data_IF_007252592063
#
_entry.id   IF_007252592063
#
_cell.length_a   1.000
_cell.length_b   1.000
_cell.length_c   1.000
_cell.angle_alpha   90.00
_cell.angle_beta   90.00
_cell.angle_gamma   90.00
#
_symmetry.space_group_name_H-M   'P 1'
#
loop_
_entity.id
_entity.type
_entity.pdbx_description
1 polymer ?
#
# COMPACT_ATOMS: atom_id res chain seq x y z
N UNK A 1 21.06 32.07 20.93
CA UNK A 1 19.23 31.71 21.41
C UNK A 1 19.51 30.45 21.56
N UNK A 2 18.44 29.62 22.29
CA UNK A 2 17.88 28.49 22.93
C UNK A 2 16.98 28.67 21.46
N UNK A 3 17.32 26.92 20.45
CA UNK A 3 16.04 26.87 19.36
C UNK A 3 15.33 25.33 20.01
N UNK A 4 14.09 26.03 19.63
CA UNK A 4 12.64 25.88 19.96
C UNK A 4 12.40 24.93 18.88
N UNK A 5 13.03 24.84 17.24
CA UNK A 5 12.12 24.07 16.73
C UNK A 5 13.64 23.70 15.47
N UNK A 6 13.53 22.47 15.51
CA UNK A 6 14.34 21.73 14.53
C UNK A 6 14.20 21.51 13.25
N UNK A 7 14.29 21.50 11.95
CA UNK A 7 13.83 21.41 11.23
C UNK A 7 15.01 20.84 10.08
N UNK A 8 14.67 19.35 9.59
CA UNK A 8 15.52 18.39 8.58
C UNK A 8 14.91 17.77 7.50
N UNK A 9 15.98 18.41 6.33
CA UNK A 9 15.36 17.88 5.00
C UNK A 9 15.51 16.90 5.10
N UNK A 10 14.52 15.66 4.67
CA UNK A 10 14.99 14.14 4.90
C UNK A 10 14.79 13.98 3.29
N UNK A 11 14.21 13.94 2.29
CA UNK A 11 14.46 13.85 0.77
C UNK A 11 13.91 15.33 0.01
N UNK A 12 13.89 15.15 -1.30
CA UNK A 12 13.42 16.30 -2.22
C UNK A 12 12.07 16.80 -1.66
N UNK A 13 11.15 17.48 -1.65
CA UNK A 13 9.81 17.59 -1.10
C UNK A 13 9.20 17.51 0.08
N UNK A 14 10.27 16.47 0.93
CA UNK A 14 10.01 16.22 2.33
C UNK A 14 10.86 16.69 3.38
N UNK A 15 10.56 17.40 4.29
CA UNK A 15 10.60 17.57 5.46
C UNK A 15 10.23 17.14 7.01
N UNK A 16 11.41 17.01 7.63
CA UNK A 16 11.21 16.63 9.08
C UNK A 16 10.84 17.82 10.39
N UNK A 17 9.90 18.33 10.87
CA UNK A 17 9.92 19.42 11.93
C UNK A 17 9.54 19.04 13.15
N UNK A 18 10.61 19.18 14.47
CA UNK A 18 10.40 18.64 15.23
C UNK A 18 10.24 20.06 16.67
N UNK A 19 9.49 20.11 17.44
CA UNK A 19 8.98 21.11 18.57
C UNK A 19 8.42 19.97 19.50
N UNK A 20 9.66 19.04 20.64
CA UNK A 20 9.41 18.87 21.26
C UNK A 20 8.76 19.20 23.01
N UNK A 21 8.78 20.46 22.42
CA UNK A 21 8.32 21.32 23.95
C UNK A 21 6.76 21.50 24.16
N UNK A 22 5.90 20.82 23.00
CA UNK A 22 4.55 21.35 23.06
C UNK A 22 4.02 19.76 21.78
N UNK A 23 4.91 18.72 22.35
CA UNK A 23 5.00 17.16 21.63
C UNK A 23 4.59 17.24 20.11
N UNK A 24 5.50 18.38 19.25
CA UNK A 24 4.89 18.12 17.66
C UNK A 24 5.47 18.00 17.42
N UNK A 25 5.77 17.14 16.08
CA UNK A 25 6.32 16.60 15.16
C UNK A 25 5.71 16.42 13.70
N UNK A 26 5.93 17.27 12.83
CA UNK A 26 5.40 17.79 11.45
C UNK A 26 6.34 16.93 10.44
N UNK A 27 5.67 16.01 9.31
CA UNK A 27 5.79 15.43 8.10
C UNK A 27 5.56 16.50 7.49
N UNK A 28 6.44 17.28 7.07
CA UNK A 28 6.19 18.06 5.61
C UNK A 28 6.56 17.73 4.13
N UNK A 29 5.42 17.46 3.45
CA UNK A 29 5.30 16.90 2.17
C UNK A 29 5.12 15.32 2.66
N UNK A 30 4.48 13.93 1.83
CA UNK A 30 3.76 13.03 1.79
C UNK A 30 4.12 12.09 0.65
N UNK A 31 5.48 11.99 0.17
CA UNK A 31 5.27 11.08 -1.32
C UNK A 31 5.10 9.60 -0.50
N UNK A 32 5.20 9.16 -1.79
CA UNK A 32 5.52 7.36 -1.77
C UNK A 32 6.53 7.20 -1.19
N UNK A 33 6.77 6.13 -0.08
CA UNK A 33 7.56 5.43 1.13
C UNK A 33 7.90 6.89 1.90
N UNK A 34 7.50 7.67 2.30
CA UNK A 34 7.89 8.97 3.29
C UNK A 34 8.16 8.55 4.56
N UNK A 35 7.55 7.62 5.12
CA UNK A 35 7.56 6.81 6.19
C UNK A 35 9.36 6.03 6.24
N UNK A 36 9.33 5.50 4.99
CA UNK A 36 10.34 4.68 5.01
C UNK A 36 11.90 5.98 4.71
N UNK A 37 11.81 7.04 4.53
CA UNK A 37 12.81 7.80 4.44
C UNK A 37 13.01 8.32 5.83
N UNK A 38 11.86 8.37 6.36
CA UNK A 38 11.71 9.39 7.98
C UNK A 38 12.66 8.25 9.20
N UNK A 39 12.54 6.80 8.56
CA UNK A 39 12.92 5.75 9.25
C UNK A 39 14.22 5.98 9.03
N UNK A 40 15.05 5.89 7.69
CA UNK A 40 16.69 6.04 7.21
C UNK A 40 17.16 7.61 7.92
N UNK A 41 16.48 8.29 8.22
CA UNK A 41 17.26 9.63 8.66
C UNK A 41 17.01 9.62 10.01
N UNK A 42 16.62 8.78 11.12
CA UNK A 42 16.50 8.53 12.51
C UNK A 42 15.58 9.80 12.82
N UNK A 43 14.44 10.19 12.24
CA UNK A 43 13.02 10.91 12.09
C UNK A 43 12.12 10.05 12.88
N UNK A 44 12.26 8.68 12.63
CA UNK A 44 10.91 7.99 13.20
C UNK A 44 12.49 6.63 14.17
N UNK A 45 12.18 6.30 15.57
CA UNK A 45 13.28 5.47 16.17
C UNK A 45 12.61 4.60 16.52
N UNK A 46 12.66 3.03 16.82
CA UNK A 46 12.22 2.10 17.90
C UNK A 46 12.80 2.67 19.30
N UNK A 47 11.52 2.59 20.12
CA UNK A 47 11.65 2.97 21.47
C UNK A 47 11.21 1.66 22.51
N UNK A 48 11.45 1.67 23.57
CA UNK A 48 11.29 0.50 24.57
C UNK A 48 10.56 1.45 26.22
N UNK A 49 9.40 1.32 26.22
CA UNK A 49 8.52 1.57 27.68
C UNK A 49 8.12 0.82 28.35
N UNK A 50 8.49 -0.09 29.46
CA UNK A 50 7.53 -0.70 30.33
C UNK A 50 7.63 -2.09 29.48
N UNK A 51 8.24 -2.80 28.65
CA UNK A 51 8.32 -3.89 27.94
C UNK A 51 7.64 -4.02 26.82
N UNK A 52 7.34 -2.48 26.48
CA UNK A 52 6.29 -2.68 25.01
C UNK A 52 7.31 -1.67 23.73
N UNK A 53 7.29 -2.09 23.20
CA UNK A 53 8.30 -1.56 21.76
C UNK A 53 7.08 -1.30 20.79
N UNK A 54 7.58 0.09 20.68
CA UNK A 54 6.90 1.08 19.65
C UNK A 54 7.93 1.95 19.01
N UNK A 55 7.34 2.53 18.17
CA UNK A 55 7.95 3.92 17.44
C UNK A 55 7.44 5.57 17.73
N UNK A 56 8.95 6.08 17.68
CA UNK A 56 8.52 7.65 17.67
C UNK A 56 8.26 8.13 16.34
N UNK A 57 7.75 9.30 15.82
CA UNK A 57 7.60 9.75 14.69
C UNK A 57 6.49 11.11 14.91
N UNK A 58 5.86 11.62 13.60
CA UNK A 58 5.97 12.30 13.24
C UNK A 58 3.77 12.33 14.30
N UNK A 59 3.71 13.41 14.24
CA UNK A 59 1.00 13.28 14.57
C UNK A 59 0.98 14.12 14.32
N UNK A 60 1.43 15.18 12.91
CA UNK A 60 0.55 15.37 11.96
C UNK A 60 1.72 15.81 10.33
N UNK A 61 0.89 15.75 9.28
CA UNK A 61 1.44 15.75 7.95
C UNK A 61 0.80 17.01 7.25
N UNK A 62 1.64 17.91 6.47
CA UNK A 62 1.81 19.01 5.70
C UNK A 62 1.63 18.28 4.23
N UNK A 63 0.54 18.63 3.87
CA UNK A 63 0.40 18.26 2.78
C UNK A 63 0.96 19.13 1.60
N UNK A 64 1.37 18.55 0.46
CA UNK A 64 1.48 19.55 -1.07
C UNK A 64 0.21 19.50 -1.48
N UNK A 65 0.59 21.55 -1.74
CA UNK A 65 -0.64 21.53 -2.48
C UNK A 65 -0.76 21.07 -3.96
N UNK A 66 -0.29 20.31 -4.60
CA UNK A 66 0.07 19.96 -6.08
C UNK A 66 -0.04 18.34 -5.89
N UNK A 67 -1.48 17.91 -6.78
CA UNK A 67 -1.66 16.31 -6.38
C UNK A 67 -0.38 15.55 -7.33
N UNK A 68 0.16 16.04 -8.40
CA UNK A 68 0.68 15.34 -8.81
C UNK A 68 2.05 15.96 -9.13
N UNK A 69 3.54 15.39 -9.00
CA UNK A 69 4.47 15.91 -9.13
C UNK A 69 5.24 14.83 -9.72
N UNK A 70 6.43 15.47 -11.03
CA UNK A 70 7.01 14.53 -11.57
C UNK A 70 6.39 12.93 -12.17
N UNK A 71 5.28 13.22 -12.35
CA UNK A 71 4.93 11.77 -12.69
C UNK A 71 3.98 10.73 -11.50
N UNK A 72 4.46 11.25 -10.26
CA UNK A 72 4.27 10.46 -8.93
C UNK A 72 2.87 11.44 -8.25
N UNK A 73 2.51 10.78 -7.36
CA UNK A 73 0.88 11.78 -6.66
C UNK A 73 2.05 11.99 -5.47
N UNK A 74 1.72 13.67 -5.21
CA UNK A 74 2.80 14.03 -4.16
C UNK A 74 2.07 13.74 -2.73
N UNK A 75 0.80 13.10 -2.26
CA UNK A 75 0.28 12.63 -0.97
C UNK A 75 -0.39 11.80 -1.00
N UNK A 76 0.36 11.25 -0.04
CA UNK A 76 0.11 9.28 0.19
C UNK A 76 0.40 9.43 1.76
N UNK A 77 -1.41 10.09 2.43
CA UNK A 77 -0.94 9.75 4.03
C UNK A 77 -1.68 8.60 4.52
N UNK A 78 -2.04 7.92 3.64
CA UNK A 78 -2.66 6.67 4.73
C UNK A 78 -1.40 6.02 5.59
N UNK A 79 -0.34 5.82 5.24
CA UNK A 79 0.60 4.56 5.65
C UNK A 79 1.40 5.47 6.85
N UNK A 80 1.77 6.81 6.85
CA UNK A 80 2.27 8.18 7.71
C UNK A 80 0.98 8.02 9.04
N UNK A 81 -0.13 7.92 8.44
CA UNK A 81 -1.63 8.12 9.66
C UNK A 81 -2.02 6.51 10.09
N UNK A 82 -1.53 5.16 9.12
CA UNK A 82 -1.62 4.00 9.49
C UNK A 82 -0.05 3.77 11.03
N UNK A 83 1.08 4.57 10.66
CA UNK A 83 2.04 4.49 11.41
C UNK A 83 1.71 5.28 12.72
N UNK A 84 1.59 6.43 12.37
CA UNK A 84 0.50 7.12 13.89
C UNK A 84 -0.05 6.49 14.60
N UNK A 85 -1.16 5.43 14.21
CA UNK A 85 -1.80 4.88 15.00
C UNK A 85 -1.15 3.35 15.85
N UNK A 86 -0.69 2.46 14.54
CA UNK A 86 -0.38 1.07 15.23
C UNK A 86 1.03 0.99 15.17
N UNK A 87 2.11 1.71 14.55
CA UNK A 87 3.62 1.60 15.64
C UNK A 87 3.61 2.50 16.53
N UNK A 88 3.10 3.74 16.43
CA UNK A 88 3.32 4.85 17.51
C UNK A 88 2.63 4.17 18.75
N UNK A 89 1.34 3.63 18.59
CA UNK A 89 0.24 3.26 19.19
C UNK A 89 -0.68 4.39 20.06
N UNK A 90 -0.82 5.47 19.37
CA UNK A 90 -1.65 6.46 19.81
C UNK A 90 -2.90 6.65 19.90
N UNK A 91 -3.58 5.42 19.09
CA UNK A 91 -4.94 5.20 19.65
C UNK A 91 -5.24 4.01 20.42
N UNK A 92 -4.38 3.02 21.07
CA UNK A 92 -4.63 2.34 21.89
C UNK A 92 -4.42 2.71 23.49
N UNK A 93 -5.86 2.62 23.49
CA UNK A 93 -5.95 2.79 25.18
C UNK A 93 -4.86 1.82 26.23
N UNK A 94 -4.40 2.55 26.70
CA UNK A 94 -3.55 1.95 27.97
C UNK A 94 -2.15 1.94 27.02
N UNK A 95 -2.09 2.00 26.22
CA UNK A 95 -0.51 2.42 25.79
C UNK A 95 0.52 3.42 26.01
N UNK A 96 1.84 3.52 26.04
CA UNK A 96 2.49 4.60 26.70
C UNK A 96 2.16 5.99 25.95
N UNK A 97 2.32 5.87 24.80
CA UNK A 97 2.35 6.77 23.43
C UNK A 97 0.64 7.00 23.33
N UNK A 98 -0.43 6.54 24.30
CA UNK A 98 -1.83 7.26 23.68
C UNK A 98 -2.18 8.56 24.15
N UNK A 99 -2.70 8.90 23.32
CA UNK A 99 -3.19 10.44 22.88
C UNK A 99 -4.57 10.68 22.59
N UNK A 100 -5.27 11.42 23.51
CA UNK A 100 -6.21 12.45 23.20
C UNK A 100 -6.55 13.06 21.93
N UNK A 101 -5.23 13.19 21.74
CA UNK A 101 -4.85 14.71 20.56
C UNK A 101 -4.87 13.42 18.97
N UNK A 102 -5.72 13.40 18.47
CA UNK A 102 -5.65 13.22 17.21
C UNK A 102 -4.76 13.68 15.84
N UNK A 103 -4.07 12.75 15.71
CA UNK A 103 -3.13 13.22 14.22
C UNK A 103 -3.65 14.41 13.49
N UNK A 104 -3.24 14.97 12.86
CA UNK A 104 -3.55 16.13 12.40
C UNK A 104 -3.19 16.15 10.59
N UNK A 105 -4.05 16.66 9.98
CA UNK A 105 -3.71 16.98 8.64
C UNK A 105 -3.65 18.31 8.04
N UNK A 106 -2.61 18.84 7.48
CA UNK A 106 -2.37 20.11 7.26
C UNK A 106 -2.41 20.39 5.87
N UNK A 107 -3.40 21.65 4.97
CA UNK A 107 -3.01 21.72 3.32
C UNK A 107 -4.03 22.40 3.42
N UNK A 108 -4.10 22.35 1.59
CA UNK A 108 -5.43 23.12 1.30
C UNK A 108 -6.93 22.43 1.45
N UNK A 109 -7.99 23.19 1.61
CA UNK A 109 -9.07 22.53 1.20
C UNK A 109 -9.66 21.13 0.59
N UNK A 110 -8.86 21.39 -0.81
CA UNK A 110 -8.85 20.35 -1.98
C UNK A 110 -8.13 18.94 -1.64
N UNK A 111 -6.71 19.38 -1.16
CA UNK A 111 -6.02 18.45 -0.82
C UNK A 111 -6.18 17.61 0.72
N UNK A 112 -7.12 18.22 1.60
CA UNK A 112 -7.41 17.32 2.38
C UNK A 112 -8.66 16.71 2.36
N UNK A 113 -9.34 17.20 1.60
CA UNK A 113 -10.98 16.49 0.86
C UNK A 113 -10.36 15.07 0.55
N UNK A 114 -9.55 15.28 -0.55
CA UNK A 114 -8.64 14.45 -1.45
C UNK A 114 -8.31 13.06 -0.30
N UNK A 115 -7.32 13.30 0.48
CA UNK A 115 -6.53 12.74 1.49
C UNK A 115 -7.28 11.73 2.50
N UNK A 116 -8.46 12.28 3.49
CA UNK A 116 -9.35 12.04 3.68
C UNK A 116 -10.46 10.76 3.05
N UNK A 117 -10.75 11.25 1.86
CA UNK A 117 -11.24 9.75 1.10
C UNK A 117 -10.40 8.83 0.64
N UNK A 118 -9.20 9.43 0.40
CA UNK A 118 -7.97 8.20 -0.06
C UNK A 118 -8.09 7.38 0.95
N UNK A 119 -7.61 8.21 2.48
CA UNK A 119 -7.47 7.27 3.60
C UNK A 119 -8.38 6.14 4.14
N UNK A 120 -9.88 7.15 4.08
CA UNK A 120 -10.91 5.68 4.00
C UNK A 120 -10.94 4.92 3.01
N UNK A 121 -10.84 4.70 1.56
CA UNK A 121 -10.43 3.41 0.91
C UNK A 121 -9.26 3.02 0.95
N UNK A 122 -9.01 3.42 1.76
CA UNK A 122 -7.11 2.77 2.31
C UNK A 122 -7.41 1.64 2.95
N UNK A 123 -8.41 2.53 3.76
CA UNK A 123 -8.45 1.60 5.05
C UNK A 123 -9.26 0.66 4.99
N UNK A 124 -10.79 0.69 4.30
CA UNK A 124 -11.72 0.06 4.51
C UNK A 124 -12.02 -0.69 2.73
N UNK A 125 -11.33 0.03 2.06
CA UNK A 125 -11.51 -0.48 -0.03
C UNK A 125 -13.42 0.11 0.16
N UNK A 126 -14.28 -0.94 -0.21
CA UNK A 126 -15.17 -0.68 -0.18
C UNK A 126 -16.42 -0.61 0.90
N UNK A 127 -17.29 0.26 0.75
CA UNK A 127 -17.61 1.02 2.44
C UNK A 127 -18.78 0.65 2.99
N UNK A 128 -19.49 -0.07 2.13
CA UNK A 128 -21.14 -0.41 1.69
C UNK A 128 -21.34 -1.86 1.15
N UNK A 129 -22.74 -2.71 1.26
CA UNK A 129 -23.18 -3.54 0.58
C UNK A 129 -23.40 -3.19 -0.79
N UNK A 130 -23.62 -2.03 -1.43
CA UNK A 130 -24.54 -1.32 -1.84
C UNK A 130 -23.21 -1.20 -3.77
N UNK A 131 -22.31 -0.63 -3.04
CA UNK A 131 -20.69 -0.38 -3.58
C UNK A 131 -20.65 -1.97 -4.10
N UNK A 132 -20.32 -3.41 -3.26
CA UNK A 132 -20.40 -4.54 -3.48
C UNK A 132 -21.37 -4.86 -4.37
N UNK A 133 -22.93 -5.20 -4.15
CA UNK A 133 -23.71 -5.22 -5.42
C UNK A 133 -23.36 -4.52 -6.21
N UNK A 134 -23.06 -3.31 -6.71
CA UNK A 134 -22.72 -2.85 -8.04
C UNK A 134 -21.45 -3.42 -8.30
N UNK A 135 -20.57 -4.10 -8.23
CA UNK A 135 -19.31 -4.84 -8.78
C UNK A 135 -20.10 -5.95 -9.50
N UNK A 136 -21.46 -6.25 -9.21
CA UNK A 136 -21.68 -7.33 -10.41
C UNK A 136 -21.98 -8.96 -9.28
N UNK A 137 -22.00 -8.40 -7.74
CA UNK A 137 -21.78 -9.55 -7.14
C UNK A 137 -23.12 -9.40 -6.88
N UNK A 138 -23.34 -11.46 -6.74
CA UNK A 138 -25.27 -11.83 -6.23
C UNK A 138 -24.95 -11.28 -4.60
N UNK A 139 -26.25 -11.34 -4.01
CA UNK A 139 -26.23 -10.50 -2.81
C UNK A 139 -26.08 -11.94 -2.26
N UNK A 140 -25.66 -13.07 -1.96
CA UNK A 140 -25.01 -13.91 -1.04
C UNK A 140 -23.36 -13.49 -1.50
N UNK A 141 -22.94 -13.52 -2.74
CA UNK A 141 -21.07 -13.39 -2.18
C UNK A 141 -21.25 -11.61 -1.82
N UNK A 142 -22.24 -10.83 -2.15
CA UNK A 142 -22.10 -9.55 -1.23
C UNK A 142 -22.38 -9.40 0.05
N UNK A 143 -23.28 -10.23 0.79
CA UNK A 143 -23.11 -10.80 2.15
C UNK A 143 -21.73 -10.83 2.45
N UNK A 144 -21.42 -12.19 2.22
CA UNK A 144 -20.26 -12.96 2.51
C UNK A 144 -18.82 -11.65 2.64
N UNK A 145 -18.49 -11.30 1.43
CA UNK A 145 -17.77 -10.16 1.42
C UNK A 145 -17.87 -9.35 2.77
N UNK A 146 -19.06 -8.51 2.95
CA UNK A 146 -19.39 -7.47 3.62
C UNK A 146 -19.14 -8.37 5.02
N UNK A 147 -19.90 -9.31 5.63
CA UNK A 147 -19.51 -10.25 6.67
C UNK A 147 -17.90 -9.99 7.42
N UNK A 148 -17.33 -10.75 6.31
CA UNK A 148 -15.79 -10.63 6.66
C UNK A 148 -15.08 -9.26 6.77
N UNK A 149 -15.40 -8.42 5.84
CA UNK A 149 -15.16 -7.21 6.12
C UNK A 149 -15.46 -6.30 7.73
N UNK A 150 -16.43 -6.74 7.82
CA UNK A 150 -16.57 -6.07 9.63
C UNK A 150 -15.87 -6.84 10.48
N UNK A 151 -15.37 -8.15 9.87
CA UNK A 151 -14.73 -8.56 11.18
C UNK A 151 -13.21 -7.84 11.40
N UNK A 152 -12.55 -7.36 10.07
CA UNK A 152 -11.46 -6.60 9.73
C UNK A 152 -11.64 -5.12 10.42
N UNK A 153 -13.20 -4.46 10.04
CA UNK A 153 -13.84 -3.14 10.59
C UNK A 153 -13.82 -3.42 12.12
N UNK A 154 -13.71 -4.32 13.24
CA UNK A 154 -13.99 -4.23 14.57
C UNK A 154 -15.71 -3.97 14.12
N UNK A 155 -16.09 -4.68 13.73
CA UNK A 155 -17.86 -3.99 13.39
C UNK A 155 -18.33 -3.24 12.84
N UNK A 156 -17.66 -2.15 12.44
CA UNK A 156 -18.12 -0.74 12.11
C UNK A 156 -17.09 -0.24 11.04
N UNK A 157 -17.60 0.70 9.68
CA UNK A 157 -16.99 1.21 9.22
C UNK A 157 -17.09 3.00 9.81
N UNK A 158 -15.85 3.31 10.61
CA UNK A 158 -16.09 4.30 10.97
C UNK A 158 -15.46 5.25 10.25
N UNK A 159 -15.76 6.53 10.04
CA UNK A 159 -15.57 8.01 9.51
C UNK A 159 -14.19 8.66 10.00
N UNK A 160 -13.46 9.11 8.43
CA UNK A 160 -12.16 9.33 8.74
C UNK A 160 -11.83 10.26 9.59
N UNK A 161 -12.90 11.17 9.68
CA UNK A 161 -12.82 12.44 10.55
C UNK A 161 -13.15 11.90 12.01
N UNK A 162 -13.38 11.11 12.32
CA UNK A 162 -13.38 10.67 14.13
C UNK A 162 -12.17 9.72 13.90
N UNK A 163 -10.84 10.00 13.06
CA UNK A 163 -9.64 9.56 13.49
C UNK A 163 -8.83 10.89 13.29
N UNK A 164 -8.80 11.60 12.76
CA UNK A 164 -8.04 12.74 12.01
C UNK A 164 -8.76 14.05 12.33
N UNK A 165 -7.95 15.06 13.11
CA UNK A 165 -8.34 16.51 12.76
C UNK A 165 -7.99 17.13 11.56
N UNK A 166 -8.12 18.62 10.83
CA UNK A 166 -7.77 19.12 9.77
C UNK A 166 -7.65 20.67 10.12
N UNK A 167 -7.03 20.97 9.51
CA UNK A 167 -6.41 22.02 9.23
C UNK A 167 -5.74 23.06 8.11
N UNK A 168 -7.25 23.37 7.29
CA UNK A 168 -7.01 24.15 5.82
C UNK A 168 -6.25 25.55 5.96
N UNK A 169 -5.50 25.71 5.70
CA UNK A 169 -4.27 26.66 4.86
C UNK A 169 -4.49 27.20 3.96
N UNK A 170 -4.65 28.65 3.82
CA UNK A 170 -5.30 29.61 3.08
C UNK A 170 -3.84 30.84 2.89
N UNK A 171 -3.94 32.05 2.32
CA UNK A 171 -2.68 33.10 2.28
C UNK A 171 -2.41 33.68 3.05
N UNK A 172 -3.31 33.43 4.50
CA UNK A 172 -3.46 34.14 6.04
C UNK A 172 -2.19 32.91 7.06
N UNK A 173 -1.25 33.27 7.10
CA UNK A 173 -0.60 33.16 8.48
C UNK A 173 -2.10 32.07 9.77
N UNK A 174 -2.07 30.95 10.37
CA UNK A 174 -2.71 30.71 11.04
C UNK A 174 -2.21 29.79 12.13
N UNK A 175 -2.50 29.48 13.14
CA UNK A 175 -2.14 28.80 14.45
C UNK A 175 -2.58 27.63 14.16
N UNK A 176 -1.97 26.79 14.16
CA UNK A 176 -2.53 25.09 13.80
C UNK A 176 -2.05 24.36 15.53
N UNK A 177 -1.86 24.95 16.40
CA UNK A 177 -1.49 24.13 17.70
C UNK A 177 -0.52 24.73 18.52
N UNK A 178 -0.93 25.14 20.37
CA UNK A 178 0.14 25.24 21.17
C UNK A 178 1.46 26.70 20.53
N UNK A 179 0.45 27.66 20.22
CA UNK A 179 1.46 28.55 19.21
C UNK A 179 2.26 28.16 18.01
N UNK A 180 2.04 27.03 17.47
CA UNK A 180 2.56 27.19 16.31
C UNK A 180 1.78 27.42 15.31
N UNK A 181 2.31 28.48 14.19
CA UNK A 181 2.17 29.10 13.47
C UNK A 181 2.17 28.84 11.79
N UNK A 182 1.34 28.27 10.86
CA UNK A 182 1.88 28.44 9.30
C UNK A 182 1.61 29.24 8.26
N UNK A 183 2.35 29.47 7.70
CA UNK A 183 1.98 30.61 6.59
C UNK A 183 2.16 30.22 5.42
N UNK A 184 0.80 29.81 3.98
CA UNK A 184 1.52 29.32 2.81
C UNK A 184 1.97 30.82 2.24
N UNK A 185 3.59 30.27 1.56
CA UNK A 185 4.02 31.72 1.10
C UNK A 185 3.43 31.74 -0.19
N UNK A 186 3.90 30.71 -1.14
CA UNK A 186 3.49 30.53 -2.24
C UNK A 186 3.20 28.82 -2.62
N UNK A 187 2.59 28.27 -3.64
CA UNK A 187 2.27 26.87 -4.25
C UNK A 187 3.79 25.97 -3.37
N UNK A 188 3.44 25.22 -2.97
CA UNK A 188 4.39 24.26 -1.91
C UNK A 188 5.11 24.87 -1.29
N UNK A 189 5.33 26.30 -1.35
CA UNK A 189 6.22 26.89 -0.22
C UNK A 189 5.81 27.74 1.35
N UNK A 190 6.13 26.74 2.38
CA UNK A 190 5.25 27.79 3.70
C UNK A 190 6.38 27.95 4.48
N UNK A 191 5.91 28.84 5.50
CA UNK A 191 6.67 28.90 7.12
C UNK A 191 6.09 28.65 8.05
N UNK A 192 6.58 28.23 8.87
CA UNK A 192 6.32 27.67 9.72
C UNK A 192 6.82 28.32 11.17
N UNK A 193 6.35 28.73 11.88
CA UNK A 193 6.74 29.74 13.17
C UNK A 193 6.67 29.00 14.61
N UNK A 194 7.50 28.76 15.32
CA UNK A 194 7.30 29.18 16.88
C UNK A 194 8.07 30.06 17.80
N UNK A 195 7.65 30.56 18.44
CA UNK A 195 8.01 31.83 19.37
C UNK A 195 8.96 32.71 18.25
N UNK A 196 10.28 32.86 18.72
CA UNK A 196 11.45 33.62 17.61
C UNK A 196 11.94 32.61 16.53
N UNK A 197 11.34 31.31 17.11
CA UNK A 197 11.87 30.35 15.31
C UNK A 197 11.25 30.58 14.15
N UNK A 198 11.48 30.57 12.97
CA UNK A 198 11.33 30.60 11.80
C UNK A 198 11.46 29.50 10.79
N UNK A 199 11.13 28.78 9.93
CA UNK A 199 11.94 27.62 9.03
C UNK A 199 10.94 27.55 7.81
N UNK A 200 10.81 27.36 6.99
CA UNK A 200 10.61 27.33 5.19
C UNK A 200 10.88 25.80 4.79
N UNK A 201 9.73 25.66 3.96
CA UNK A 201 9.57 24.08 3.47
C UNK A 201 9.26 24.84 2.35
N UNK A 202 9.96 23.88 1.01
CA UNK A 202 9.39 23.79 -0.32
C UNK A 202 9.35 22.22 -0.57
N UNK A 203 7.65 22.05 -0.82
CA UNK A 203 7.84 20.81 -1.34
C UNK A 203 7.58 20.50 -2.70
N UNK A 204 8.00 21.01 -3.27
CA UNK A 204 8.18 21.07 -4.93
C UNK A 204 9.54 19.92 -5.06
N UNK A 205 9.53 19.25 -5.94
CA UNK A 205 10.45 18.16 -6.80
C UNK A 205 11.12 18.89 -7.97
N UNK A 206 12.64 18.81 -8.02
CA UNK A 206 12.94 19.51 -9.11
C UNK A 206 11.97 18.95 -10.56
N UNK A 207 12.03 19.58 -11.64
CA UNK A 207 11.06 19.74 -12.53
C UNK A 207 11.27 18.26 -13.55
N UNK A 208 12.74 17.63 -13.39
CA UNK A 208 13.34 16.78 -14.02
C UNK A 208 13.72 15.72 -12.77
N UNK A 209 13.43 15.64 -11.89
CA UNK A 209 13.40 14.96 -10.53
C UNK A 209 11.95 13.84 -10.19
N UNK A 210 12.47 12.81 -9.98
CA UNK A 210 11.92 11.58 -9.38
C UNK A 210 12.19 11.75 -7.88
N UNK A 211 10.83 11.79 -7.59
CA UNK A 211 11.31 11.05 -5.68
C UNK A 211 12.46 9.92 -5.47
N UNK A 212 13.34 9.76 -5.08
CA UNK A 212 14.89 9.26 -4.78
C UNK A 212 13.69 7.66 -4.37
N UNK A 213 14.47 6.72 -4.59
CA UNK A 213 13.87 5.64 -3.69
C UNK A 213 14.73 5.34 -2.54
N UNK A 214 13.92 4.56 -1.42
CA UNK A 214 14.82 4.97 -0.10
C UNK A 214 15.81 3.58 -0.24
N UNK A 215 15.47 2.81 -1.38
CA UNK A 215 16.45 1.57 -0.99
C UNK A 215 17.34 1.84 -2.49
N UNK A 216 18.84 0.85 -2.16
CA UNK A 216 19.44 0.61 -3.94
C UNK A 216 18.82 -0.36 -4.61
N UNK A 217 19.05 -0.60 -5.42
CA UNK A 217 18.48 -1.94 -6.60
C UNK A 217 20.00 -2.28 -7.45
N UNK A 218 20.44 -3.17 -7.34
CA UNK A 218 21.10 -3.69 -8.45
C UNK A 218 20.56 -3.85 -9.94
N UNK A 219 21.30 -3.21 -11.12
CA UNK A 219 21.56 -3.09 -12.32
C UNK A 219 21.47 -4.42 -12.91
N UNK A 220 19.93 -5.10 -13.11
CA UNK A 220 19.80 -6.59 -13.86
C UNK A 220 19.33 -6.56 -15.23
N UNK A 221 20.17 -7.31 -16.06
CA UNK A 221 19.07 -7.26 -17.31
C UNK A 221 18.16 -8.91 -17.35
N UNK A 222 16.62 -8.73 -17.36
CA UNK A 222 16.02 -9.43 -17.64
C UNK A 222 15.69 -10.28 -19.06
N UNK A 223 15.80 -11.55 -19.07
CA UNK A 223 15.74 -12.52 -20.45
C UNK A 223 14.15 -12.45 -20.44
N UNK A 224 13.69 -12.27 -22.06
CA UNK A 224 11.98 -12.11 -22.42
C UNK A 224 11.75 -13.84 -22.60
N UNK A 225 11.64 -14.50 -21.74
CA UNK A 225 11.82 -15.74 -21.55
C UNK A 225 10.14 -16.33 -21.84
N UNK A 226 9.93 -17.05 -22.22
CA UNK A 226 8.75 -18.28 -22.57
C UNK A 226 7.56 -18.11 -21.33
N UNK A 227 7.79 -18.35 -20.20
CA UNK A 227 7.36 -18.04 -19.16
C UNK A 227 8.24 -18.25 -18.00
N UNK A 228 8.56 -17.13 -17.21
CA UNK A 228 9.02 -16.48 -16.22
C UNK A 228 8.82 -15.61 -15.00
N UNK A 229 9.62 -15.42 -13.71
CA UNK A 229 8.72 -15.10 -12.72
C UNK A 229 10.01 -14.15 -12.54
N UNK A 230 9.97 -12.61 -12.60
CA UNK A 230 11.14 -11.94 -11.96
C UNK A 230 10.66 -11.64 -10.04
N UNK A 231 11.38 -11.72 -9.06
CA UNK A 231 10.74 -11.22 -8.18
C UNK A 231 10.92 -10.11 -7.65
N UNK A 232 10.54 -8.64 -8.28
CA UNK A 232 10.81 -7.52 -8.32
C UNK A 232 10.74 -7.02 -6.64
N UNK A 233 9.94 -7.50 -5.84
CA UNK A 233 10.21 -7.16 -4.27
C UNK A 233 9.65 -7.68 -3.17
N UNK A 234 10.06 -7.76 -2.17
CA UNK A 234 10.11 -9.00 -1.05
C UNK A 234 9.58 -8.30 -0.12
N UNK A 235 9.55 -6.86 0.33
CA UNK A 235 9.20 -6.54 1.80
C UNK A 235 8.30 -5.60 2.27
N UNK A 236 7.52 -5.76 3.18
CA UNK A 236 6.55 -4.83 3.75
C UNK A 236 5.85 -3.42 3.35
N UNK A 237 5.16 -2.89 3.74
CA UNK A 237 4.94 -1.40 3.33
C UNK A 237 6.41 -1.07 4.45
N UNK A 238 6.77 -1.21 5.01
CA UNK A 238 7.54 -0.96 6.18
C UNK A 238 9.38 -0.95 6.23
N UNK A 239 9.55 -1.75 4.48
CA UNK A 239 11.25 -2.57 4.51
C UNK A 239 11.74 -1.16 3.95
N UNK A 240 12.63 -0.64 4.87
CA UNK A 240 13.59 0.48 4.02
C UNK A 240 14.51 0.06 2.84
N UNK A 241 15.10 -1.15 3.10
CA UNK A 241 16.13 -2.16 1.88
C UNK A 241 15.35 -2.87 0.48
N UNK A 242 14.29 -2.99 1.01
CA UNK A 242 13.82 -4.01 -0.18
C UNK A 242 12.20 -3.22 -0.30
N UNK A 243 11.88 -2.98 -2.40
CA UNK A 243 10.60 -2.77 -2.71
C UNK A 243 9.62 -3.61 -2.19
N UNK A 244 8.26 -3.59 -2.29
CA UNK A 244 7.27 -3.94 -1.78
C UNK A 244 7.14 -5.13 -2.08
N UNK A 245 6.11 -6.55 -1.70
CA UNK A 245 5.84 -7.16 -2.18
C UNK A 245 5.07 -7.39 -4.11
N UNK A 246 6.10 -7.76 -4.62
CA UNK A 246 5.58 -8.08 -6.21
C UNK A 246 5.84 -8.26 -7.29
N UNK A 247 5.42 -8.95 -8.27
CA UNK A 247 6.41 -9.79 -8.76
C UNK A 247 5.86 -9.28 -10.25
N UNK A 248 7.68 -9.79 -11.18
CA UNK A 248 7.26 -9.63 -12.69
C UNK A 248 7.10 -10.63 -13.55
N UNK A 249 5.85 -10.90 -14.75
CA UNK A 249 5.50 -12.28 -15.34
C UNK A 249 6.32 -11.65 -16.56
N UNK A 250 7.17 -12.65 -16.89
CA UNK A 250 7.42 -12.55 -18.78
C UNK A 250 6.38 -13.99 -18.76
N UNK A 251 5.48 -13.64 -20.54
CA UNK A 251 4.98 -14.71 -20.86
C UNK A 251 5.53 -14.55 -22.23
N UNK A 252 5.97 -15.22 -22.72
CA UNK A 252 5.52 -15.44 -24.61
C UNK A 252 6.74 -14.12 -24.90
N UNK A 253 7.68 -13.10 -24.31
CA UNK A 253 8.47 -12.18 -24.24
C UNK A 253 7.71 -10.65 -24.17
N UNK A 254 6.08 -10.81 -23.77
CA UNK A 254 5.68 -9.76 -22.83
C UNK A 254 6.02 -9.73 -21.39
N UNK A 255 5.84 -8.37 -20.62
CA UNK A 255 5.93 -8.46 -19.68
C UNK A 255 4.59 -7.85 -18.32
N UNK A 256 4.60 -8.39 -18.17
CA UNK A 256 3.10 -8.08 -16.67
C UNK A 256 3.60 -7.73 -15.82
N UNK A 257 3.20 -6.85 -14.84
CA UNK A 257 3.29 -6.78 -13.33
C UNK A 257 1.87 -7.34 -12.79
N UNK A 258 2.67 -7.83 -11.18
CA UNK A 258 1.97 -8.18 -10.48
C UNK A 258 1.90 -7.47 -9.37
N UNK A 259 0.91 -6.66 -8.88
CA UNK A 259 1.18 -5.36 -7.97
C UNK A 259 2.10 -4.16 -8.57
N UNK A 260 1.91 -3.19 -8.83
CA UNK A 260 2.79 -1.82 -8.75
C UNK A 260 2.81 -1.06 -7.43
N UNK A 261 4.00 -1.37 -6.77
CA UNK A 261 3.70 -0.79 -5.72
C UNK A 261 4.38 0.81 -5.61
N UNK A 262 5.18 1.76 -4.64
CA UNK A 262 5.68 2.87 -4.76
C UNK A 262 7.28 2.71 -5.36
N UNK A 263 7.65 3.76 -6.06
CA UNK A 263 9.14 3.28 -6.62
C UNK A 263 8.73 2.54 -8.17
N UNK A 264 8.15 1.84 -8.27
CA UNK A 264 7.81 0.39 -9.44
C UNK A 264 8.69 1.37 -10.90
N UNK A 265 8.90 2.36 -11.08
CA UNK A 265 9.85 3.28 -12.38
C UNK A 265 10.94 2.69 -11.47
N UNK A 266 11.42 2.72 -10.85
CA UNK A 266 12.86 2.36 -10.31
C UNK A 266 13.12 1.22 -10.66
N UNK A 267 12.03 -0.14 -9.64
CA UNK A 267 12.39 -1.44 -9.98
C UNK A 267 12.42 -1.61 -11.09
N UNK A 268 11.75 -1.34 -12.48
CA UNK A 268 11.46 -1.24 -13.92
C UNK A 268 13.11 -0.67 -14.96
N UNK A 269 13.69 0.23 -14.02
CA UNK A 269 15.08 0.80 -14.59
C UNK A 269 15.47 -0.42 -14.00
N UNK A 270 16.13 -0.35 -13.04
CA UNK A 270 17.07 -1.43 -12.42
C UNK A 270 16.95 -2.97 -13.25
N UNK A 271 15.99 -3.10 -13.51
CA UNK A 271 15.82 -4.41 -14.05
C UNK A 271 15.92 -4.64 -16.12
N UNK A 272 16.15 -3.31 -16.63
CA UNK A 272 16.44 -3.13 -17.39
C UNK A 272 15.16 -3.18 -18.29
N UNK A 273 13.80 -2.67 -18.10
CA UNK A 273 12.83 -2.66 -18.32
C UNK A 273 12.11 -1.23 -19.05
N UNK A 274 11.87 -0.93 -19.76
CA UNK A 274 11.24 0.35 -19.82
C UNK A 274 9.62 0.20 -19.72
N UNK A 275 9.46 0.70 -19.25
CA UNK A 275 7.28 1.24 -18.74
C UNK A 275 6.34 1.14 -20.01
N UNK A 276 7.22 1.41 -20.82
CA UNK A 276 6.40 1.34 -22.73
C UNK A 276 6.55 -0.63 -22.71
N UNK A 277 7.11 -1.19 -22.32
CA UNK A 277 7.62 -2.75 -22.52
C UNK A 277 6.34 -3.33 -21.82
N UNK A 278 5.60 -2.54 -20.78
CA UNK A 278 4.77 -3.37 -20.01
C UNK A 278 3.21 -3.91 -20.65
N UNK A 279 3.20 -4.68 -20.77
CA UNK A 279 1.35 -5.53 -21.52
C UNK A 279 0.67 -5.67 -20.67
N UNK A 280 0.58 -5.23 -19.54
CA UNK A 280 -0.56 -5.50 -18.33
C UNK A 280 0.03 -5.25 -16.74
N UNK A 281 -1.09 -4.92 -16.39
CA UNK A 281 -0.72 -5.13 -15.21
C UNK A 281 -1.75 -5.99 -14.06
N UNK A 282 -1.46 -7.01 -12.91
CA UNK A 282 -2.71 -7.56 -12.25
C UNK A 282 -2.08 -7.06 -10.96
N UNK A 283 -4.09 -6.70 -10.61
CA UNK A 283 -3.60 -5.82 -9.03
C UNK A 283 -4.33 -6.86 -7.97
N UNK A 284 -3.57 -7.12 -6.79
CA UNK A 284 -4.14 -7.77 -5.88
C UNK A 284 -5.41 -6.89 -5.08
N UNK A 285 -5.00 -6.29 -4.47
CA UNK A 285 -5.60 -5.03 -3.94
C UNK A 285 -5.14 -3.36 -3.91
N UNK A 286 -5.45 -2.42 -3.01
CA UNK A 286 -5.68 -1.08 -3.35
C UNK A 286 -4.60 -0.46 -1.77
N UNK A 287 -4.18 -1.50 -1.39
CA UNK A 287 -3.09 -0.70 -0.01
C UNK A 287 -1.58 0.30 -0.88
N UNK A 288 -1.39 1.23 -0.50
CA UNK A 288 -0.15 1.61 -0.82
C UNK A 288 1.34 0.98 -1.41
N UNK A 289 1.29 0.25 -1.03
CA UNK A 289 2.54 -1.06 -1.24
C UNK A 289 2.30 -1.66 -2.10
N UNK A 290 1.01 -1.69 -3.11
CA UNK A 290 0.73 -2.57 -4.39
C UNK A 290 0.14 -2.04 -5.08
N UNK A 291 -0.16 -0.61 -4.88
CA UNK A 291 -0.95 -0.04 -5.74
C UNK A 291 -0.77 1.79 -6.05
N UNK A 292 0.35 2.35 -5.36
CA UNK A 292 0.98 3.77 -5.23
C UNK A 292 1.51 3.90 -6.84
N UNK A 293 2.21 2.97 -7.29
CA UNK A 293 3.03 2.88 -8.52
C UNK A 293 2.10 2.92 -9.73
N UNK A 294 1.08 3.06 -9.49
CA UNK A 294 -0.06 2.80 -10.90
C UNK A 294 0.14 4.03 -11.94
N UNK A 295 0.64 5.54 -10.79
CA UNK A 295 0.74 6.33 -11.12
C UNK A 295 2.18 7.08 -12.68
N UNK A 296 2.93 5.67 -12.15
CA UNK A 296 4.05 5.82 -13.45
C UNK A 296 3.67 5.52 -14.69
N UNK A 297 2.18 4.45 -14.41
CA UNK A 297 1.96 4.11 -15.93
C UNK A 297 1.01 4.61 -16.74
N UNK A 298 0.87 5.75 -15.86
CA UNK A 298 -0.20 7.19 -16.95
C UNK A 298 0.62 7.69 -18.22
N UNK A 299 1.14 7.74 -17.83
CA UNK A 299 2.68 8.46 -19.36
C UNK A 299 3.06 7.57 -20.12
N UNK A 300 2.47 6.52 -20.12
CA UNK A 300 2.94 5.65 -21.60
C UNK A 300 2.11 6.05 -22.83
N UNK A 301 2.53 5.68 -24.07
CA UNK A 301 2.17 6.28 -25.36
C UNK A 301 0.39 5.17 -25.88
N UNK A 302 0.55 3.95 -24.76
CA UNK A 302 -0.56 3.29 -24.98
C UNK A 302 -1.19 3.08 -23.70
N UNK A 303 -2.36 2.95 -23.39
CA UNK A 303 -3.06 2.39 -22.18
C UNK A 303 -2.82 1.02 -21.96
N UNK A 304 -1.96 0.88 -20.94
CA UNK A 304 -1.39 -0.67 -20.54
C UNK A 304 -3.00 -0.99 -20.09
N UNK A 305 -2.94 -2.60 -20.09
CA UNK A 305 -4.23 -3.92 -19.57
C UNK A 305 -3.88 -3.47 -18.22
N UNK A 306 -5.23 -3.48 -17.72
CA UNK A 306 -5.38 -3.56 -16.17
C UNK A 306 -6.07 -4.75 -15.67
N UNK A 307 -5.72 -5.69 -15.08
CA UNK A 307 -6.32 -6.82 -14.83
C UNK A 307 -7.01 -7.03 -13.48
N UNK A 308 -8.00 -6.82 -12.90
CA UNK A 308 -8.55 -6.92 -11.73
C UNK A 308 -10.01 -8.05 -11.65
N UNK A 309 -10.10 -8.53 -10.55
CA UNK A 309 -11.86 -8.75 -9.99
C UNK A 309 -12.51 -7.74 -10.16
N UNK A 310 -13.61 -7.20 -10.51
CA UNK A 310 -14.89 -6.22 -10.54
C UNK A 310 -14.71 -5.52 -9.13
N UNK A 311 -14.68 -6.50 -7.98
CA UNK A 311 -14.75 -5.80 -6.59
C UNK A 311 -13.76 -5.32 -6.44
N UNK A 312 -11.80 -5.98 -6.82
CA UNK A 312 -10.70 -5.19 -6.41
C UNK A 312 -10.67 -3.75 -7.45
N UNK A 313 -10.94 -4.21 -8.74
CA UNK A 313 -11.26 -2.74 -9.78
C UNK A 313 -11.45 -1.49 -8.86
N UNK A 314 -12.96 -1.87 -8.48
CA UNK A 314 -13.86 -0.61 -8.35
C UNK A 314 -13.27 -0.08 -6.69
N UNK A 315 -12.79 -0.88 -6.04
CA UNK A 315 -12.02 -0.15 -4.65
C UNK A 315 -10.87 0.51 -5.07
N UNK A 316 -9.86 -0.06 -6.29
CA UNK A 316 -9.17 0.76 -6.71
C UNK A 316 -9.21 2.04 -7.12
N UNK A 317 -10.17 1.68 -7.97
CA UNK A 317 -10.99 3.19 -8.87
C UNK A 317 -11.09 4.56 -7.92
N UNK A 318 -11.90 4.03 -7.03
CA UNK A 318 -11.93 4.57 -5.87
C UNK A 318 -10.96 5.66 -5.41
N UNK A 319 -10.42 4.55 -4.48
CA UNK A 319 -8.69 5.11 -4.40
C UNK A 319 -8.03 5.75 -5.04
N UNK A 320 -8.21 5.67 -6.06
CA UNK A 320 -7.30 6.12 -7.00
C UNK A 320 -7.86 7.76 -8.10
N UNK A 321 -9.17 7.59 -8.16
CA UNK A 321 -9.76 8.84 -8.10
C UNK A 321 -10.12 9.76 -6.79
N UNK A 322 -9.90 9.14 -5.70
CA UNK A 322 -9.61 10.16 -4.75
C UNK A 322 -8.64 11.09 -5.13
N UNK A 323 -7.41 10.72 -4.73
CA UNK A 323 -5.73 10.96 -5.05
C UNK A 323 -6.00 12.02 -6.44
N UNK A 324 -6.47 11.64 -7.56
CA UNK A 324 -6.40 12.81 -8.56
C UNK A 324 -7.71 13.74 -8.22
N UNK A 325 -8.12 13.90 -7.35
CA UNK A 325 -9.43 14.42 -7.19
C UNK A 325 -9.92 14.64 -8.04
N UNK A 326 -10.18 13.60 -9.27
CA UNK A 326 -11.39 13.40 -10.81
C UNK A 326 -12.15 12.60 -10.35
N UNK A 327 -12.78 12.72 -11.39
CA UNK A 327 -14.32 11.41 -11.37
C UNK A 327 -13.74 9.93 -11.71
N UNK A 328 -14.35 8.82 -11.11
CA UNK A 328 -13.88 7.65 -11.11
C UNK A 328 -13.94 7.23 -12.95
N UNK A 329 -14.75 7.58 -13.62
CA UNK A 329 -14.34 7.36 -14.92
C UNK A 329 -13.03 7.52 -15.85
N UNK A 330 -12.41 8.72 -15.40
CA UNK A 330 -10.98 9.07 -16.08
C UNK A 330 -10.13 8.18 -15.72
N UNK A 331 -10.41 6.92 -14.98
CA UNK A 331 -9.59 5.28 -15.15
C UNK A 331 -9.51 4.81 -16.26
N UNK A 332 -10.41 4.31 -17.01
CA UNK A 332 -10.71 4.23 -18.09
C UNK A 332 -10.32 4.75 -19.28
N UNK A 333 -9.69 5.71 -18.89
CA UNK A 333 -9.18 6.65 -19.87
C UNK A 333 -7.52 6.46 -20.21
N UNK A 334 -7.18 6.08 -18.85
CA UNK A 334 -5.72 5.81 -18.42
C UNK A 334 -5.46 4.40 -18.78
N UNK A 335 -6.12 3.56 -18.29
CA UNK A 335 -5.93 1.92 -18.54
C UNK A 335 -7.06 1.46 -19.35
N UNK A 336 -6.89 0.16 -20.17
CA UNK A 336 -7.44 -1.18 -20.72
C UNK A 336 -8.22 -2.09 -19.68
N UNK A 337 -9.26 -1.61 -19.32
CA UNK A 337 -9.93 -2.43 -17.98
C UNK A 337 -9.92 -3.45 -18.87
N UNK A 338 -9.52 -4.62 -17.87
CA UNK A 338 -9.87 -6.50 -18.35
C UNK A 338 -10.19 -6.90 -17.23
N UNK A 339 -11.70 -7.20 -16.68
CA UNK A 339 -11.77 -7.88 -15.54
C UNK A 339 -12.04 -9.13 -15.47
N UNK A 340 -11.92 -9.99 -14.85
CA UNK A 340 -11.45 -11.10 -14.20
C UNK A 340 -12.42 -11.71 -13.34
N UNK A 341 -13.16 -12.84 -14.11
CA UNK A 341 -13.95 -14.19 -13.70
C UNK A 341 -13.25 -14.50 -12.21
N UNK A 342 -14.05 -14.10 -10.89
CA UNK A 342 -13.10 -14.50 -9.59
C UNK A 342 -13.49 -16.62 -9.45
N UNK A 343 -12.86 -16.89 -8.63
CA UNK A 343 -13.01 -18.41 -8.89
C UNK A 343 -12.51 -19.05 -10.22
N UNK A 344 -12.28 -18.77 -11.41
CA UNK A 344 -12.40 -19.61 -12.60
C UNK A 344 -11.29 -19.04 -13.44
N UNK A 345 -10.55 -19.95 -13.70
CA UNK A 345 -9.44 -19.64 -15.15
C UNK A 345 -10.24 -18.27 -16.04
N UNK A 346 -8.97 -17.61 -16.56
CA UNK A 346 -9.08 -16.48 -17.02
C UNK A 346 -8.10 -16.58 -18.59
N UNK A 347 -8.45 -17.15 -19.63
CA UNK A 347 -7.86 -17.00 -20.49
C UNK A 347 -7.29 -16.09 -20.82
N UNK A 348 -5.71 -15.63 -21.44
CA UNK A 348 -5.14 -14.64 -21.93
C UNK A 348 -3.89 -14.71 -23.18
N UNK A 349 -5.07 -15.76 -23.82
CA UNK A 349 -4.34 -16.22 -25.24
C UNK A 349 -2.86 -17.14 -24.41
N UNK A 350 -3.53 -17.90 -23.88
CA UNK A 350 -2.61 -19.49 -23.36
C UNK A 350 -1.66 -19.36 -22.04
N UNK A 351 -1.81 -17.41 -21.45
CA UNK A 351 -1.97 -17.47 -19.92
C UNK A 351 -2.72 -17.41 -19.62
N UNK A 352 -3.08 -18.70 -18.26
CA UNK A 352 -4.48 -18.43 -17.79
C UNK A 352 -4.22 -18.12 -16.69
N UNK A 353 -5.15 -16.91 -15.82
CA UNK A 353 -5.01 -16.47 -14.36
C UNK A 353 -5.94 -16.95 -13.71
N UNK A 354 -6.16 -17.35 -12.44
CA UNK A 354 -7.12 -17.39 -11.69
C UNK A 354 -7.27 -16.80 -10.54
N UNK A 355 -7.89 -15.78 -10.15
CA UNK A 355 -8.02 -14.83 -9.11
C UNK A 355 -8.75 -15.80 -7.92
N UNK A 356 -8.77 -15.52 -7.01
CA UNK A 356 -9.46 -15.78 -5.77
C UNK A 356 -9.45 -14.87 -4.49
N UNK A 357 -10.57 -14.79 -3.68
CA UNK A 357 -10.80 -13.85 -2.70
C UNK A 357 -9.53 -13.94 -1.85
N UNK A 358 -8.68 -13.09 -1.17
CA UNK A 358 -8.54 -13.37 -0.15
C UNK A 358 -8.38 -12.31 1.38
N UNK A 359 -9.45 -12.89 2.27
CA UNK A 359 -9.62 -12.44 3.83
C UNK A 359 -8.69 -11.07 4.01
N UNK A 360 -9.15 -9.97 3.57
CA UNK A 360 -8.19 -8.92 4.03
C UNK A 360 -9.07 -7.74 4.33
N UNK A 361 -8.44 -6.72 4.79
CA UNK A 361 -9.38 -5.82 4.89
C UNK A 361 -9.99 -4.73 4.17
N UNK A 362 -9.21 -4.86 3.04
CA UNK A 362 -9.93 -4.29 2.04
C UNK A 362 -10.25 -5.56 1.06
N UNK A 363 -10.87 -5.34 -0.40
CA UNK A 363 -11.32 -5.80 -1.26
C UNK A 363 -10.01 -6.55 -2.08
N UNK A 364 -9.84 -7.54 -1.74
CA UNK A 364 -8.23 -8.47 -2.48
C UNK A 364 -8.28 -9.79 -2.97
N UNK A 365 -7.73 -9.94 -3.70
CA UNK A 365 -7.39 -11.47 -4.48
C UNK A 365 -6.15 -11.68 -4.59
N UNK A 366 -5.32 -13.35 -4.21
CA UNK A 366 -4.65 -14.10 -4.85
C UNK A 366 -4.29 -14.15 -5.95
N UNK A 367 -3.20 -14.47 -6.90
CA UNK A 367 -3.42 -14.77 -8.06
C UNK A 367 -2.50 -16.20 -8.11
N UNK A 368 -3.45 -17.36 -9.15
CA UNK A 368 -2.69 -18.31 -9.30
C UNK A 368 -2.38 -18.35 -11.11
N UNK A 369 -1.42 -18.45 -11.86
CA UNK A 369 -0.65 -18.62 -13.47
C UNK A 369 -0.63 -19.81 -13.62
N UNK A 370 -0.95 -20.26 -15.03
CA UNK A 370 -0.43 -21.39 -15.41
C UNK A 370 -0.65 -20.96 -17.08
N UNK A 371 0.46 -22.26 -17.93
CA UNK A 371 0.62 -22.38 -18.97
C UNK A 371 1.20 -23.47 -19.63
N UNK A 372 0.94 -23.62 -20.95
CA UNK A 372 1.14 -25.13 -21.46
C UNK A 372 2.13 -25.03 -22.16
N UNK A 373 3.16 -25.99 -22.23
CA UNK A 373 4.81 -25.46 -23.30
C UNK A 373 5.43 -26.79 -23.11
N UNK A 374 5.13 -26.91 -24.66
CA UNK A 374 5.84 -28.71 -25.08
C UNK A 374 5.23 -29.86 -24.35
N UNK A 375 3.96 -29.65 -23.70
CA UNK A 375 3.33 -30.66 -22.97
C UNK A 375 3.19 -30.94 -21.65
N UNK A 376 4.54 -29.83 -21.32
CA UNK A 376 4.47 -29.57 -19.58
C UNK A 376 3.77 -28.71 -18.99
N UNK A 377 2.72 -28.24 -17.86
CA UNK A 377 2.31 -27.37 -17.66
C UNK A 377 3.55 -26.53 -16.33
N UNK A 378 3.01 -25.22 -16.77
CA UNK A 378 3.90 -24.34 -15.64
C UNK A 378 3.47 -23.49 -14.78
N UNK A 379 3.45 -23.49 -13.73
CA UNK A 379 2.18 -22.73 -12.33
C UNK A 379 3.02 -21.82 -11.69
N UNK A 380 2.15 -21.10 -11.35
CA UNK A 380 2.85 -19.78 -10.65
C UNK A 380 1.87 -19.23 -9.57
N UNK A 381 2.21 -19.22 -8.51
CA UNK A 381 1.57 -18.74 -7.36
C UNK A 381 1.87 -17.31 -6.54
N UNK A 382 0.79 -16.57 -6.72
CA UNK A 382 0.89 -15.33 -5.69
C UNK A 382 0.29 -14.79 -4.58
N UNK A 383 0.40 -14.84 -3.79
CA UNK A 383 -0.60 -15.10 -2.09
C UNK A 383 0.00 -13.59 -1.38
N UNK A 384 -0.17 -12.82 -2.03
CA UNK A 384 -0.03 -11.42 -1.22
C UNK A 384 -0.88 -11.15 -0.35
N UNK A 385 -0.71 -10.81 0.60
CA UNK A 385 -2.08 -9.82 1.91
C UNK A 385 -2.93 -11.40 1.83
N UNK A 386 -2.52 -12.76 2.38
CA UNK A 386 -3.22 -13.52 3.32
C UNK A 386 -3.20 -13.03 4.22
N UNK A 387 -4.08 -14.27 4.98
CA UNK A 387 -4.41 -14.48 6.40
C UNK A 387 -3.89 -15.75 6.85
N UNK A 388 -3.61 -15.91 8.06
CA UNK A 388 -2.70 -17.21 8.51
C UNK A 388 -3.79 -18.28 8.34
N UNK A 389 -3.34 -19.80 8.21
CA UNK A 389 -4.64 -20.57 8.75
C UNK A 389 -5.61 -20.48 9.92
N UNK A 390 -4.72 -20.06 10.90
CA UNK A 390 -5.29 -19.76 12.39
C UNK A 390 -6.71 -18.58 12.17
N UNK A 391 -6.10 -17.43 11.53
CA UNK A 391 -6.72 -16.38 11.45
C UNK A 391 -8.22 -16.89 10.34
N UNK A 392 -7.98 -17.65 9.33
CA UNK A 392 -8.88 -17.65 8.41
C UNK A 392 -9.55 -18.85 9.30
N UNK A 393 -9.27 -20.22 9.87
CA UNK A 393 -10.32 -20.47 10.83
C UNK A 393 -11.76 -19.91 11.97
N UNK A 394 -10.77 -18.87 12.63
CA UNK A 394 -11.38 -17.85 13.30
C UNK A 394 -12.61 -17.02 12.83
N UNK A 395 -12.21 -16.80 11.60
CA UNK A 395 -13.13 -16.12 10.65
C UNK A 395 -14.50 -16.72 10.58
N UNK A 396 -13.85 -18.54 9.87
CA UNK A 396 -14.91 -19.30 9.28
C UNK A 396 -15.82 -19.48 10.76
N UNK A 397 -15.29 -19.55 11.41
CA UNK A 397 -16.11 -20.05 13.03
C UNK A 397 -17.17 -19.01 13.77
N UNK A 398 -16.56 -17.72 13.66
CA UNK A 398 -17.31 -16.42 14.00
C UNK A 398 -18.07 -15.94 12.98
N UNK A 399 -18.01 -16.05 11.88
CA UNK A 399 -19.21 -16.06 11.00
C UNK A 399 -20.47 -17.39 10.61
N UNK A 400 -19.94 -18.25 11.30
CA UNK A 400 -20.68 -19.57 10.52
C UNK A 400 -20.19 -19.92 9.19
N UNK A 401 -19.01 -20.40 8.89
CA UNK A 401 -18.68 -20.41 7.43
C UNK A 401 -18.10 -21.74 7.65
N UNK A 402 -17.71 -22.49 8.00
CA UNK A 402 -17.20 -23.73 8.63
C UNK A 402 -17.49 -24.74 7.33
N UNK A 403 -18.62 -24.51 6.88
CA UNK A 403 -18.85 -25.44 5.54
C UNK A 403 -19.33 -25.00 4.27
N UNK A 404 -18.54 -23.63 4.48
CA UNK A 404 -18.70 -22.51 3.15
C UNK A 404 -17.75 -23.22 2.00
N UNK A 405 -18.38 -23.19 0.85
CA UNK A 405 -17.34 -23.44 -0.49
C UNK A 405 -16.30 -22.23 -0.60
N UNK A 406 -16.96 -21.06 -0.51
CA UNK A 406 -15.82 -20.03 -0.30
C UNK A 406 -14.58 -20.31 0.48
N UNK A 407 -14.68 -20.70 1.54
CA UNK A 407 -13.89 -20.92 3.02
C UNK A 407 -13.01 -21.99 2.19
N UNK A 408 -13.43 -23.36 1.67
CA UNK A 408 -13.00 -23.94 1.07
C UNK A 408 -12.18 -23.50 -0.24
N UNK A 409 -12.56 -23.05 -1.14
CA UNK A 409 -12.07 -22.49 -2.11
C UNK A 409 -10.66 -21.45 -1.89
N UNK A 410 -10.78 -20.61 -0.34
CA UNK A 410 -9.49 -19.89 -0.34
C UNK A 410 -8.47 -21.28 0.46
N UNK A 411 -8.79 -21.90 0.81
CA UNK A 411 -8.02 -23.08 1.94
C UNK A 411 -7.51 -23.92 0.07
N UNK A 412 -8.13 -24.29 -0.54
CA UNK A 412 -7.13 -24.64 -1.86
C UNK A 412 -6.74 -24.00 -2.66
N UNK A 413 -6.97 -22.83 -2.46
CA UNK A 413 -5.82 -21.65 -3.16
C UNK A 413 -4.81 -21.41 -2.23
N UNK A 414 -4.28 -21.83 -1.12
CA UNK A 414 -3.21 -21.40 -0.64
C UNK A 414 -2.42 -22.76 -0.61
N UNK A 415 -2.87 -24.35 -0.30
CA UNK A 415 -2.37 -25.23 -0.15
C UNK A 415 -1.99 -25.84 -1.45
N UNK A 416 -2.76 -25.19 -2.62
CA UNK A 416 -2.52 -26.14 -4.08
C UNK A 416 -0.82 -25.87 -4.48
N UNK A 417 -0.37 -27.37 -4.92
CA UNK A 417 1.05 -27.21 -5.31
C UNK A 417 1.10 -26.37 -6.77
N UNK A 418 2.39 -25.83 -6.49
CA UNK A 418 2.71 -24.93 -7.54
C UNK A 418 4.54 -25.43 -7.92
N UNK A 419 4.71 -24.89 -9.33
CA UNK A 419 6.36 -24.65 -8.92
C UNK A 419 7.10 -23.48 -8.41
N UNK A 420 6.14 -22.66 -8.72
CA UNK A 420 6.79 -21.49 -7.80
C UNK A 420 5.26 -21.02 -7.43
N UNK A 421 5.88 -20.24 -5.83
CA UNK A 421 5.17 -20.46 -4.49
C UNK A 421 5.44 -19.13 -4.29
N UNK A 422 4.52 -17.79 -3.80
CA UNK A 422 5.23 -16.65 -3.40
C UNK A 422 4.36 -16.42 -2.40
N UNK A 423 4.77 -16.23 -1.08
CA UNK A 423 3.80 -16.12 0.49
C UNK A 423 4.03 -15.02 0.77
N UNK A 424 3.19 -13.78 1.46
CA UNK A 424 3.10 -13.33 2.52
C UNK A 424 3.11 -14.01 3.56
N UNK A 425 4.20 -13.68 4.71
CA UNK A 425 4.40 -13.89 5.59
C UNK A 425 4.75 -12.97 6.85
N UNK A 426 4.21 -11.91 6.57
CA UNK A 426 4.22 -10.47 7.78
C UNK A 426 4.05 -10.80 8.70
N UNK A 427 4.05 -10.29 9.57
CA UNK A 427 3.57 -10.51 11.37
C UNK A 427 2.73 -9.52 12.05
N UNK A 428 1.54 -9.42 11.23
CA UNK A 428 0.41 -9.00 12.14
C UNK A 428 -0.48 -9.87 11.97
N UNK A 429 -1.92 -9.72 12.65
CA UNK A 429 -2.88 -10.38 12.35
C UNK A 429 -3.64 -10.68 10.98
N UNK A 430 -3.25 -9.56 10.16
CA UNK A 430 -3.92 -9.36 8.71
C UNK A 430 -3.12 -10.47 7.92
N UNK A 431 -1.56 -10.89 8.38
CA UNK A 431 -1.39 -11.12 7.18
C UNK A 431 -0.71 -13.36 7.65
N UNK A 432 -0.01 -13.47 6.91
CA UNK A 432 0.37 -14.66 6.58
C UNK A 432 1.15 -15.11 7.38
N UNK A 433 1.57 -16.58 7.93
CA UNK A 433 2.38 -16.96 8.36
C UNK A 433 3.30 -18.17 7.80
N UNK A 434 4.47 -18.35 7.90
CA UNK A 434 5.45 -19.08 7.17
C UNK A 434 4.72 -20.59 7.65
N UNK A 435 5.10 -20.56 9.12
CA UNK A 435 4.39 -22.52 9.54
C UNK A 435 3.21 -22.53 8.93
N UNK A 436 2.58 -22.17 8.12
CA UNK A 436 1.11 -23.07 7.80
C UNK A 436 1.63 -23.81 6.30
N UNK A 437 2.93 -23.60 5.65
CA UNK A 437 3.00 -24.08 4.33
C UNK A 437 4.72 -25.02 4.76
N UNK A 438 5.18 -25.45 6.38
CA UNK A 438 5.66 -26.47 6.53
C UNK A 438 5.94 -27.54 5.30
N UNK A 439 4.82 -27.91 4.91
CA UNK A 439 4.28 -29.21 4.35
C UNK A 439 3.82 -29.44 2.82
N UNK A 440 4.20 -28.03 2.53
CA UNK A 440 3.39 -27.62 1.34
C UNK A 440 3.78 -28.51 -0.05
N UNK A 441 3.18 -28.66 -1.34
CA UNK A 441 3.90 -29.88 -1.96
C UNK A 441 4.31 -28.80 -3.25
N UNK A 442 5.17 -27.35 -3.17
CA UNK A 442 5.33 -26.76 -4.40
C UNK A 442 6.90 -26.93 -4.77
N UNK A 443 7.41 -27.00 -6.02
CA UNK A 443 8.52 -26.89 -5.89
C UNK A 443 9.65 -25.50 -5.47
N UNK A 444 9.06 -24.79 -4.96
CA UNK A 444 9.53 -23.56 -4.87
C UNK A 444 8.55 -22.49 -3.79
N UNK A 445 8.99 -22.39 -2.18
CA UNK A 445 8.32 -21.21 -1.80
C UNK A 445 9.27 -20.11 -1.65
N UNK A 446 8.73 -19.36 -1.70
CA UNK A 446 9.51 -17.97 -1.51
C UNK A 446 9.19 -16.82 -0.87
N UNK A 447 9.37 -16.88 0.48
CA UNK A 447 8.72 -16.24 1.74
C UNK A 447 9.17 -14.49 1.67
N UNK A 448 7.72 -13.77 1.64
CA UNK A 448 7.42 -12.50 1.26
C UNK A 448 6.57 -11.66 1.95
N UNK A 449 6.77 -9.82 1.74
CA UNK A 449 6.01 -9.33 2.61
C UNK A 449 6.67 -8.99 4.35
N UNK A 450 7.65 -9.41 4.55
CA UNK A 450 8.30 -8.72 5.94
C UNK A 450 9.29 -8.06 5.44
N UNK A 451 9.45 -7.03 6.56
CA UNK A 451 11.01 -6.25 6.75
C UNK A 451 11.42 -6.47 7.48
N UNK A 452 11.31 -8.19 8.60
CA UNK A 452 12.52 -8.54 9.47
C UNK A 452 12.90 -9.49 8.15
N UNK A 453 14.24 -10.09 8.69
CA UNK A 453 15.36 -10.95 8.14
C UNK A 453 14.13 -12.09 8.75
N UNK A 454 14.20 -13.36 7.37
CA UNK A 454 13.85 -14.85 7.76
C UNK A 454 14.75 -15.31 9.15
N UNK A 455 13.60 -15.69 9.79
CA UNK A 455 13.73 -17.16 10.98
C UNK A 455 15.05 -18.38 10.05
N UNK A 456 16.16 -19.04 10.93
CA UNK A 456 16.14 -19.91 10.71
C UNK A 456 15.22 -20.89 10.13
N UNK A 457 14.44 -21.48 10.62
CA UNK A 457 12.48 -21.63 10.59
C UNK A 457 12.43 -21.45 9.60
N UNK A 458 12.18 -19.98 9.36
CA UNK A 458 11.27 -19.67 7.90
C UNK A 458 12.08 -20.17 6.92
N UNK A 459 13.66 -19.90 6.81
CA UNK A 459 14.38 -20.55 5.86
C UNK A 459 14.41 -21.83 5.52
N UNK A 460 14.12 -22.74 6.10
CA UNK A 460 13.85 -24.29 6.43
C UNK A 460 12.80 -24.17 5.15
N UNK A 461 11.66 -23.92 5.53
CA UNK A 461 10.29 -23.71 4.62
C UNK A 461 10.66 -23.27 3.20
N UNK A 462 10.98 -21.46 2.97
CA UNK A 462 11.18 -21.19 1.90
C UNK A 462 12.10 -20.26 1.87
N UNK A 463 12.70 -19.84 0.74
CA UNK A 463 13.62 -18.45 0.47
C UNK A 463 14.09 -17.83 -1.17
#
# INVERSE_FOLDING_TARGET
MMKHMQIVQVAAGLYWVSIPEVDFYLQCGCMQDSVKYLIQRGCIEQTEQHGLIYETGPNAVLLADTTLQGGHFSNLAEFPVAHMYFHQGKGLVGHPNYSSRKPLLIGSSKQIAAQLQYIHRGKYGLTSKEELLATGMTKEDAAFHWNMKMEFASGEIKRIDQLLDAIVLSDQEIEIRDGIRIRRDAINLFTIRFREDSAQVDLSIPATGRYPAPYPLGFHDVPREYFAIVHSGQGDGWDINRPAMSSILVYQGKIYLIDAGPNVAYSLIALGIGVNEIAGVFTTHCHDDHFAGLSALMYRDTRVKYYATPFVRASVIKKFAALLSRPEEDFYDLFDVRDLKERSWNDLNGLEVRPVLSPHPVETTTFQFRTHYKGTEFTYTHLADIVSNKRLGSLSDKLFLTQDERIDAIRDQYFSSADIKKIDIGTSEIHGNADDFEHDNSDRLILAHTKTPLTSRQKEIGS
#
